data_IF_710092621133
#
_entry.id   IF_710092621133
#
_cell.length_a   1.000
_cell.length_b   1.000
_cell.length_c   1.000
_cell.angle_alpha   90.00
_cell.angle_beta   90.00
_cell.angle_gamma   90.00
#
_symmetry.space_group_name_H-M   'P 1'
#
loop_
_entity.id
_entity.type
_entity.pdbx_description
1 polymer ?
#
# COMPACT_ATOMS: atom_id res chain seq x y z
N UNK A 1 -54.56 27.20 30.86
CA UNK A 1 -54.14 26.30 29.56
C UNK A 1 -52.55 27.36 29.48
N UNK A 2 -51.49 26.51 29.18
CA UNK A 2 -50.52 27.43 28.97
C UNK A 2 -50.08 26.84 27.60
N UNK A 3 -49.79 26.99 26.25
CA UNK A 3 -49.20 26.51 25.16
C UNK A 3 -47.60 26.95 25.37
N UNK A 4 -47.26 25.94 25.17
CA UNK A 4 -45.91 25.54 25.26
C UNK A 4 -45.12 25.43 23.70
N UNK A 5 -44.73 26.96 23.59
CA UNK A 5 -44.02 26.53 21.89
C UNK A 5 -42.47 26.02 22.14
N UNK A 6 -42.58 24.64 21.28
CA UNK A 6 -41.31 24.39 20.94
C UNK A 6 -40.33 24.72 20.45
N UNK A 7 -39.31 25.64 20.22
CA UNK A 7 -39.08 25.92 19.07
C UNK A 7 -37.95 24.92 18.97
N UNK A 8 -37.84 24.39 17.36
CA UNK A 8 -37.20 23.25 17.00
C UNK A 8 -35.56 24.18 16.25
N UNK A 9 -34.13 24.58 16.89
CA UNK A 9 -33.32 24.57 16.34
C UNK A 9 -32.56 23.86 15.15
N UNK A 10 -32.65 24.21 14.69
CA UNK A 10 -32.17 23.00 13.43
C UNK A 10 -30.73 23.79 12.65
N UNK A 11 -30.08 22.73 13.89
CA UNK A 11 -28.26 23.75 13.05
C UNK A 11 -28.04 23.23 11.97
N UNK A 12 -27.57 23.47 10.98
CA UNK A 12 -27.61 23.31 9.62
C UNK A 12 -25.85 22.95 9.77
N UNK A 13 -25.29 22.17 10.53
CA UNK A 13 -23.60 21.75 9.98
C UNK A 13 -23.30 22.28 8.58
N UNK A 14 -23.06 22.92 8.22
CA UNK A 14 -22.82 23.54 6.81
C UNK A 14 -20.91 22.71 7.24
N UNK A 15 -20.77 21.77 6.40
CA UNK A 15 -19.56 20.76 5.88
C UNK A 15 -18.43 21.62 4.95
N UNK A 16 -17.93 22.45 5.82
CA UNK A 16 -16.98 23.00 4.57
C UNK A 16 -15.99 21.65 4.19
N UNK A 17 -16.45 21.48 3.03
CA UNK A 17 -14.92 21.04 2.65
C UNK A 17 -13.77 21.46 1.66
N UNK A 18 -12.66 21.81 2.41
CA UNK A 18 -11.64 22.54 2.12
C UNK A 18 -11.27 22.08 0.67
N UNK A 19 -11.20 22.60 -0.39
CA UNK A 19 -10.43 22.90 -1.37
C UNK A 19 -9.52 22.07 -1.20
N UNK A 20 -9.20 20.71 -2.05
CA UNK A 20 -7.94 19.63 -2.44
C UNK A 20 -7.28 20.72 -3.32
N UNK A 21 -5.87 21.06 -2.51
CA UNK A 21 -4.98 21.64 -3.26
C UNK A 21 -4.62 20.77 -4.31
N UNK A 22 -4.62 21.39 -5.72
CA UNK A 22 -4.29 21.07 -6.89
C UNK A 22 -2.88 20.93 -6.75
N UNK A 23 -2.32 19.55 -7.01
CA UNK A 23 -0.56 19.68 -6.97
C UNK A 23 -0.43 19.21 -8.47
N UNK A 24 -0.34 20.06 -9.43
CA UNK A 24 0.39 20.05 -10.74
C UNK A 24 1.85 19.93 -10.64
N UNK A 25 2.21 18.48 -10.55
CA UNK A 25 3.49 18.39 -10.63
C UNK A 25 4.31 18.16 -12.45
N UNK A 26 5.52 18.49 -12.25
CA UNK A 26 6.12 18.65 -13.95
C UNK A 26 7.30 18.01 -13.64
N UNK A 27 7.39 17.37 -14.92
CA UNK A 27 8.85 16.37 -15.01
C UNK A 27 9.86 17.23 -15.43
N UNK A 28 10.70 17.54 -14.36
CA UNK A 28 12.21 17.84 -14.47
C UNK A 28 13.03 17.17 -15.01
N UNK A 29 13.58 17.38 -16.56
CA UNK A 29 14.59 16.55 -17.19
C UNK A 29 15.51 17.08 -16.73
N UNK A 30 16.71 16.37 -15.93
CA UNK A 30 18.28 16.62 -15.68
C UNK A 30 18.98 15.64 -16.90
N UNK A 31 18.87 14.65 -17.07
CA UNK A 31 19.68 13.86 -18.47
C UNK A 31 18.20 13.60 -19.54
N UNK A 32 18.68 13.87 -20.61
CA UNK A 32 18.00 13.54 -21.57
C UNK A 32 17.66 11.92 -21.79
N UNK A 33 18.79 11.00 -21.62
CA UNK A 33 18.28 9.97 -21.14
C UNK A 33 16.70 9.28 -20.80
N UNK A 34 16.22 10.07 -20.12
CA UNK A 34 15.05 9.83 -19.87
C UNK A 34 13.83 9.66 -20.64
N UNK A 35 14.02 10.02 -21.44
CA UNK A 35 12.98 10.26 -23.04
C UNK A 35 12.90 9.04 -23.28
N UNK A 36 13.76 8.11 -23.17
CA UNK A 36 13.89 6.57 -23.53
C UNK A 36 12.60 5.66 -22.39
N UNK A 37 12.34 6.16 -21.43
CA UNK A 37 12.24 5.58 -20.43
C UNK A 37 10.35 5.95 -20.11
N UNK A 38 10.42 7.20 -19.70
CA UNK A 38 9.12 8.09 -19.78
C UNK A 38 8.64 8.95 -21.06
N UNK A 39 7.41 9.21 -21.43
CA UNK A 39 7.24 9.91 -22.25
C UNK A 39 6.76 11.35 -21.13
N UNK A 40 8.12 12.59 -21.30
CA UNK A 40 7.76 13.70 -20.95
C UNK A 40 6.92 14.89 -21.07
N UNK A 41 5.87 14.38 -21.79
CA UNK A 41 4.37 14.57 -21.84
C UNK A 41 3.20 14.61 -20.89
N UNK A 42 3.50 13.22 -20.43
CA UNK A 42 2.49 12.25 -19.33
C UNK A 42 2.57 13.95 -18.14
N UNK A 43 1.48 13.23 -18.34
CA UNK A 43 0.55 13.99 -17.11
C UNK A 43 0.94 12.95 -15.44
N UNK A 44 1.22 13.63 -14.68
CA UNK A 44 1.66 12.72 -13.33
C UNK A 44 -0.07 12.76 -12.93
N UNK A 45 -0.71 11.74 -12.17
CA UNK A 45 -2.05 11.10 -11.52
C UNK A 45 -1.81 11.04 -10.59
N UNK A 46 -2.73 11.70 -9.38
CA UNK A 46 -2.52 10.65 -7.80
C UNK A 46 -3.88 9.89 -8.19
N UNK A 47 -3.31 8.00 -8.06
CA UNK A 47 -3.95 6.98 -8.22
C UNK A 47 -4.83 7.19 -6.84
N UNK A 48 -4.23 7.41 -5.62
CA UNK A 48 -4.67 6.80 -4.27
C UNK A 48 -3.92 8.16 -3.16
N UNK A 49 -5.02 8.62 -2.29
CA UNK A 49 -4.61 9.30 -1.25
C UNK A 49 -4.94 8.64 0.03
N UNK A 50 -5.27 9.29 1.13
CA UNK A 50 -5.27 8.58 2.57
C UNK A 50 -4.52 7.36 2.65
N UNK A 51 -3.36 7.47 2.41
CA UNK A 51 -2.28 6.26 2.55
C UNK A 51 -1.55 6.32 3.49
N UNK A 52 -1.29 5.96 4.47
CA UNK A 52 0.01 6.49 5.84
C UNK A 52 1.13 6.75 5.63
N UNK A 53 0.90 5.04 4.90
CA UNK A 53 3.22 4.70 4.55
C UNK A 53 3.06 3.97 3.14
N UNK A 54 2.81 4.88 2.43
CA UNK A 54 3.20 3.63 0.76
C UNK A 54 4.20 3.62 0.71
N UNK A 55 4.64 2.29 0.11
CA UNK A 55 5.80 2.07 -0.05
C UNK A 55 5.88 0.62 -0.96
N UNK A 56 6.87 0.32 -1.64
CA UNK A 56 7.23 -1.24 -2.55
C UNK A 56 6.22 -1.32 -3.37
N UNK A 57 6.01 -0.08 -4.20
CA UNK A 57 5.35 -0.53 -5.05
C UNK A 57 5.55 -1.37 -6.80
N UNK A 58 5.07 -2.58 -7.03
CA UNK A 58 5.38 -3.48 -8.11
C UNK A 58 3.90 -3.27 -8.98
N UNK A 59 4.32 -3.60 -10.66
CA UNK A 59 2.82 -3.80 -11.54
C UNK A 59 2.74 -4.82 -11.40
N UNK A 60 1.68 -5.61 -11.58
CA UNK A 60 1.12 -7.32 -11.79
C UNK A 60 0.71 -7.23 -13.05
N UNK A 61 1.46 -7.94 -14.17
CA UNK A 61 1.29 -7.38 -15.39
C UNK A 61 -0.08 -8.77 -15.58
N UNK A 62 0.16 -9.55 -14.80
CA UNK A 62 -1.33 -10.86 -14.90
C UNK A 62 -2.91 -10.11 -14.46
N UNK A 63 -2.94 -9.43 -13.82
CA UNK A 63 -4.35 -8.85 -13.07
C UNK A 63 -4.02 -7.32 -13.68
N UNK A 64 -3.12 -6.65 -14.20
CA UNK A 64 -2.97 -5.20 -14.73
C UNK A 64 -3.27 -4.42 -13.84
N UNK A 65 -2.78 -4.90 -12.23
CA UNK A 65 -2.95 -4.31 -10.97
C UNK A 65 -1.36 -3.50 -10.78
N UNK A 66 -1.83 -2.26 -10.17
CA UNK A 66 -0.64 -1.60 -9.47
C UNK A 66 -0.80 -2.27 -8.07
N UNK A 67 0.30 -3.24 -7.31
CA UNK A 67 0.41 -3.71 -5.85
C UNK A 67 1.13 -2.41 -4.82
N UNK A 68 0.81 -2.55 -4.36
CA UNK A 68 1.91 -1.16 -3.27
C UNK A 68 1.32 -1.62 -1.77
N UNK A 69 2.58 -1.06 -0.62
CA UNK A 69 2.07 -1.67 0.37
C UNK A 69 1.63 -0.32 1.82
N UNK A 70 0.29 -0.42 2.46
CA UNK A 70 0.73 0.77 3.25
C UNK A 70 1.13 -0.13 4.58
N UNK A 71 2.60 0.29 4.89
CA UNK A 71 3.51 -0.34 6.11
C UNK A 71 2.62 0.33 7.37
N UNK A 72 1.95 1.09 8.24
CA UNK A 72 1.90 1.75 8.75
C UNK A 72 0.35 0.52 9.01
N UNK A 73 -0.60 0.64 7.62
CA UNK A 73 -1.79 -0.46 8.57
C UNK A 73 -1.44 -2.09 8.16
N UNK A 74 -0.56 -2.26 7.95
CA UNK A 74 -0.30 -3.37 7.88
C UNK A 74 -0.73 -4.30 6.90
N UNK A 75 -0.54 -3.75 5.57
CA UNK A 75 -1.56 -4.41 4.22
C UNK A 75 -0.84 -4.08 3.13
N UNK A 76 -0.93 -5.15 2.44
CA UNK A 76 -0.68 -4.43 0.88
C UNK A 76 -2.38 -4.37 0.15
N UNK A 77 -1.71 -3.75 -1.00
CA UNK A 77 -3.21 -2.85 -1.11
C UNK A 77 -2.64 -2.71 -3.44
N UNK A 78 -3.81 -3.05 -3.91
CA UNK A 78 -4.20 -3.11 -5.16
C UNK A 78 -5.18 -1.87 -5.49
N UNK A 79 -4.41 -1.47 -6.62
CA UNK A 79 -5.06 -0.60 -7.51
C UNK A 79 -5.75 -0.68 -9.12
N UNK A 80 -6.60 -0.61 -9.64
CA UNK A 80 -6.45 -0.88 -10.72
C UNK A 80 -7.60 0.50 -11.65
N UNK A 81 -7.46 0.86 -12.72
CA UNK A 81 -8.24 1.61 -13.25
C UNK A 81 -9.76 1.75 -13.40
N UNK A 82 -10.16 0.10 -13.24
CA UNK A 82 -11.78 -0.48 -12.82
C UNK A 82 -12.65 0.23 -11.74
N UNK A 83 -11.53 -0.40 -10.64
CA UNK A 83 -11.86 -0.47 -9.11
C UNK A 83 -11.41 0.04 -8.39
N UNK A 84 -10.22 1.07 -8.77
CA UNK A 84 -9.51 1.88 -7.76
C UNK A 84 -8.81 1.07 -6.60
N UNK A 85 -8.26 2.04 -5.79
CA UNK A 85 -7.72 1.28 -4.72
C UNK A 85 -8.46 0.26 -3.62
N UNK A 86 -7.73 -0.77 -3.59
CA UNK A 86 -8.56 -1.81 -2.78
C UNK A 86 -7.79 -2.59 -2.08
N UNK A 87 -8.25 -2.96 -0.52
CA UNK A 87 -7.30 -3.69 0.49
C UNK A 87 -7.29 -5.36 -0.51
N UNK A 88 -5.86 -5.77 -0.50
CA UNK A 88 -5.14 -6.78 -1.51
C UNK A 88 -5.25 -8.02 -0.16
N UNK A 89 -4.46 -7.54 0.53
CA UNK A 89 -3.71 -8.41 1.59
C UNK A 89 -3.88 -7.91 3.08
N UNK A 90 -4.18 -8.36 4.17
CA UNK A 90 -4.34 -8.04 5.16
C UNK A 90 -4.23 -8.91 6.42
N UNK A 91 -3.56 -9.31 6.98
CA UNK A 91 -2.58 -8.96 7.31
C UNK A 91 -1.22 -9.10 6.46
N UNK A 92 -0.49 -8.24 5.93
CA UNK A 92 0.59 -8.50 5.29
C UNK A 92 2.38 -8.62 5.21
N UNK A 93 2.72 -7.95 6.60
CA UNK A 93 3.96 -8.11 6.88
C UNK A 93 4.36 -8.63 8.53
N UNK A 94 2.97 -8.51 9.27
CA UNK A 94 3.29 -9.10 10.67
C UNK A 94 1.78 -10.15 10.41
N UNK A 95 1.83 -11.33 10.24
CA UNK A 95 1.08 -12.50 10.25
C UNK A 95 1.17 -13.22 11.83
N UNK A 96 1.90 -12.77 12.17
CA UNK A 96 1.93 -14.10 13.55
C UNK A 96 3.02 -15.37 13.28
N UNK A 97 3.87 -15.07 12.35
CA UNK A 97 4.45 -15.64 12.16
C UNK A 97 5.85 -15.90 13.30
N UNK A 98 6.87 -14.59 13.23
CA UNK A 98 7.93 -14.55 13.99
C UNK A 98 6.81 -13.97 15.37
N UNK A 99 7.93 -14.25 16.61
CA UNK A 99 7.54 -13.42 17.87
C UNK A 99 7.11 -12.29 17.97
N UNK A 100 6.36 -11.33 18.84
CA UNK A 100 5.97 -10.28 18.80
C UNK A 100 7.25 -9.33 19.11
N UNK A 101 7.70 -8.62 18.24
CA UNK A 101 8.87 -7.92 18.56
C UNK A 101 9.34 -6.42 19.17
N UNK A 102 7.81 -6.06 19.38
CA UNK A 102 7.77 -5.29 20.49
C UNK A 102 6.48 -3.92 19.47
N UNK A 103 6.81 -2.85 19.73
CA UNK A 103 5.95 -1.63 19.08
C UNK A 103 6.80 -1.15 17.93
N UNK A 104 5.90 -0.51 16.79
CA UNK A 104 6.53 -0.08 15.52
C UNK A 104 5.62 -0.28 14.36
N UNK A 105 6.45 0.13 13.33
CA UNK A 105 5.67 -0.22 11.76
C UNK A 105 6.47 -1.87 11.68
N UNK A 106 5.48 -2.40 11.74
CA UNK A 106 5.54 -3.93 11.54
C UNK A 106 4.50 -4.50 9.94
N UNK A 107 4.61 -3.55 9.11
CA UNK A 107 3.99 -4.08 7.87
C UNK A 107 4.55 -4.45 7.14
N UNK A 108 4.53 -5.00 5.73
CA UNK A 108 5.05 -5.30 4.98
C UNK A 108 5.86 -3.87 4.12
N UNK A 109 7.23 -4.28 3.60
CA UNK A 109 7.52 -2.93 2.85
C UNK A 109 8.31 -3.18 1.60
N UNK A 110 8.65 -4.10 1.21
CA UNK A 110 9.06 -4.66 -0.40
C UNK A 110 8.13 -5.20 -0.65
N UNK A 111 7.71 -4.91 -2.18
CA UNK A 111 7.16 -6.17 -2.90
C UNK A 111 8.03 -6.56 -4.15
N UNK A 112 7.84 -7.73 -4.87
CA UNK A 112 8.30 -7.75 -6.32
C UNK A 112 8.03 -8.88 -6.66
N UNK A 113 7.64 -9.27 -8.04
CA UNK A 113 7.04 -10.66 -8.69
C UNK A 113 7.98 -11.09 -9.02
N UNK A 114 8.08 -12.85 -8.81
CA UNK A 114 9.23 -13.25 -9.62
C UNK A 114 9.06 -13.62 -11.44
N UNK A 115 9.73 -14.20 -11.82
CA UNK A 115 9.47 -14.45 -13.24
C UNK A 115 8.15 -15.91 -13.15
N UNK A 116 7.66 -16.36 -12.55
CA UNK A 116 6.86 -17.03 -12.56
C UNK A 116 5.31 -16.59 -12.10
N UNK A 117 5.16 -15.26 -11.39
CA UNK A 117 4.13 -14.23 -11.73
C UNK A 117 3.81 -14.43 -10.40
N UNK A 118 4.65 -14.86 -8.93
CA UNK A 118 4.84 -15.18 -7.83
C UNK A 118 5.29 -13.77 -6.75
N UNK A 119 4.23 -13.38 -5.91
CA UNK A 119 4.54 -12.75 -5.33
C UNK A 119 5.41 -12.62 -3.96
N UNK A 120 6.49 -11.56 -4.33
CA UNK A 120 7.39 -11.73 -2.97
C UNK A 120 7.43 -10.46 -2.61
N UNK A 121 6.95 -10.78 -1.16
CA UNK A 121 7.07 -9.88 0.30
C UNK A 121 7.88 -9.65 1.14
N UNK A 122 8.73 -8.51 1.60
CA UNK A 122 9.54 -7.87 2.61
C UNK A 122 8.74 -7.55 3.92
N UNK A 123 8.37 -9.20 4.48
CA UNK A 123 7.82 -8.75 6.04
C UNK A 123 8.59 -8.31 7.03
N UNK A 124 8.47 -7.29 7.80
CA UNK A 124 9.21 -6.59 8.34
C UNK A 124 8.91 -7.18 9.92
N UNK A 125 7.67 -7.30 10.10
CA UNK A 125 7.17 -7.63 11.11
C UNK A 125 7.63 -9.06 11.41
N UNK A 126 7.28 -10.07 10.64
CA UNK A 126 8.07 -12.03 10.99
C UNK A 126 9.03 -11.83 10.41
N UNK A 127 9.75 -11.04 10.16
CA UNK A 127 11.35 -11.10 9.78
C UNK A 127 11.88 -11.95 9.05
N UNK A 128 10.85 -11.92 7.86
CA UNK A 128 11.09 -12.94 6.44
C UNK A 128 10.91 -12.30 5.22
N UNK A 129 11.62 -12.62 3.75
CA UNK A 129 11.14 -12.84 2.66
C UNK A 129 10.06 -13.93 2.70
N UNK A 130 8.78 -13.87 2.13
CA UNK A 130 7.82 -14.57 1.84
C UNK A 130 7.46 -14.62 0.63
N UNK A 131 6.84 -15.81 0.07
CA UNK A 131 5.97 -15.79 -1.26
C UNK A 131 4.53 -15.98 -1.58
N UNK A 132 4.32 -15.62 -1.96
CA UNK A 132 2.54 -16.33 -2.17
C UNK A 132 2.06 -16.83 -3.53
N UNK A 133 2.37 -18.29 -3.74
CA UNK A 133 2.22 -19.18 -4.95
C UNK A 133 0.72 -18.79 -5.83
N UNK A 134 0.25 -18.15 -5.13
CA UNK A 134 -1.14 -17.89 -6.24
C UNK A 134 -1.57 -16.24 -5.18
N UNK A 135 -1.15 -15.35 -6.75
CA UNK A 135 -1.33 -14.14 -5.85
C UNK A 135 -3.40 -13.43 -6.13
N UNK A 136 -4.07 -14.23 -6.85
CA UNK A 136 -5.08 -14.09 -6.89
C UNK A 136 -6.39 -15.26 -5.92
N UNK A 137 -5.25 -15.00 -4.38
CA UNK A 137 -5.96 -15.66 -3.81
C UNK A 137 -6.49 -14.65 -2.38
N UNK A 138 -7.45 -14.67 -1.87
CA UNK A 138 -7.93 -13.94 -0.71
C UNK A 138 -7.24 -14.19 0.67
N UNK A 139 -7.12 -15.39 0.42
CA UNK A 139 -6.02 -15.90 1.32
C UNK A 139 -4.87 -16.51 1.75
N UNK A 140 -3.93 -15.34 0.79
CA UNK A 140 -2.55 -16.12 0.96
C UNK A 140 -2.24 -17.15 1.64
N UNK A 141 -1.74 -18.12 1.19
CA UNK A 141 -0.31 -18.86 2.41
C UNK A 141 1.12 -18.41 1.68
N UNK A 142 1.42 -17.61 2.67
CA UNK A 142 3.04 -17.15 2.89
C UNK A 142 4.21 -18.05 2.98
N UNK A 143 4.57 -18.64 1.81
CA UNK A 143 5.52 -20.00 2.02
C UNK A 143 7.02 -18.87 2.22
N UNK A 144 7.50 -19.46 3.22
CA UNK A 144 9.10 -18.49 3.55
C UNK A 144 10.09 -18.82 2.98
N UNK A 145 10.58 -17.86 2.23
CA UNK A 145 11.87 -18.06 1.25
C UNK A 145 12.83 -17.82 2.42
N UNK A 146 13.33 -17.01 2.51
CA UNK A 146 14.15 -16.75 3.84
C UNK A 146 14.23 -15.79 5.09
N UNK A 147 14.21 -16.65 6.36
CA UNK A 147 14.25 -16.31 7.80
C UNK A 147 15.41 -15.42 8.45
N UNK A 148 16.29 -16.35 8.26
CA UNK A 148 17.78 -16.40 8.89
C UNK A 148 18.55 -16.24 7.95
N UNK A 149 19.75 -15.64 8.58
CA UNK A 149 21.16 -15.77 7.90
C UNK A 149 22.34 -16.29 9.08
N UNK A 150 23.06 -17.43 9.06
CA UNK A 150 23.82 -18.36 10.06
C UNK A 150 23.49 -18.26 11.53
N UNK A 151 21.91 -18.52 11.19
CA UNK A 151 20.84 -18.77 13.01
C UNK A 151 20.72 -17.45 13.34
N UNK A 152 20.93 -16.45 12.43
CA UNK A 152 20.52 -14.93 13.27
C UNK A 152 19.15 -14.61 12.22
N UNK A 153 18.21 -14.46 12.80
CA UNK A 153 16.83 -14.05 12.54
C UNK A 153 17.41 -13.11 11.59
N UNK A 154 16.60 -12.41 10.45
CA UNK A 154 16.69 -11.19 9.02
C UNK A 154 16.46 -10.21 9.74
N UNK A 155 17.05 -9.05 9.50
CA UNK A 155 16.23 -7.74 9.57
C UNK A 155 15.65 -7.89 8.32
N UNK A 156 14.34 -7.79 8.04
CA UNK A 156 13.98 -7.56 6.29
C UNK A 156 13.63 -6.01 6.58
N UNK A 157 14.79 -5.19 5.95
CA UNK A 157 14.45 -3.82 5.45
C UNK A 157 14.98 -3.96 4.05
N UNK A 158 13.96 -3.35 3.01
CA UNK A 158 14.41 -2.83 1.84
C UNK A 158 14.25 -1.72 1.63
N UNK A 159 15.42 -1.11 0.98
CA UNK A 159 16.12 0.41 0.61
C UNK A 159 14.97 0.55 -0.51
#
# INVERSE_FOLDING_TARGET
MKKFYYLLLSSLFIFCSQPKKKINPKIEIFDNSIESIIDIFSKIEVLADSITLPEGPVWDKQTKSLLFVDVAQNKILSWNEEYGVNDFISPGGNTGYAPNLGEGLLGPNGLAINEEGKLIVCQHGDRRIAMINNIESTNPDFETVVDNYNGKVSIVQMI
#
